data_IF_111357480115
#
_entry.id   IF_111357480115
#
_cell.length_a   1.000
_cell.length_b   1.000
_cell.length_c   1.000
_cell.angle_alpha   90.00
_cell.angle_beta   90.00
_cell.angle_gamma   90.00
#
_symmetry.space_group_name_H-M   'P 1'
#
loop_
_entity.id
_entity.type
_entity.pdbx_description
1 polymer ?
#
# COMPACT_ATOMS: atom_id res chain seq x y z
N UNK A 1 -4.57 -2.30 22.87
CA UNK A 1 -5.22 -1.91 21.62
C UNK A 1 -4.20 -1.80 20.93
N UNK A 2 -4.84 -2.35 20.06
CA UNK A 2 -4.61 -3.04 18.95
C UNK A 2 -4.74 -1.61 17.56
N UNK A 3 -3.71 -1.25 17.66
CA UNK A 3 -3.78 -0.10 16.52
C UNK A 3 -4.04 -1.01 14.96
N UNK A 4 -5.00 -0.85 13.93
CA UNK A 4 -5.54 -1.18 12.85
C UNK A 4 -4.31 -1.31 11.68
N UNK A 5 -3.85 -0.28 11.81
CA UNK A 5 -2.67 0.32 10.60
C UNK A 5 -1.88 1.81 11.23
N UNK A 6 -0.90 2.09 10.40
CA UNK A 6 -0.41 3.48 10.38
C UNK A 6 -0.83 4.28 9.32
N UNK A 7 -1.93 4.74 9.66
CA UNK A 7 -2.49 5.82 8.94
C UNK A 7 -2.01 7.10 9.10
N UNK A 8 -1.34 7.66 8.28
CA UNK A 8 -1.43 9.20 9.30
C UNK A 8 -2.50 10.55 9.36
N UNK A 9 -3.03 10.32 10.65
CA UNK A 9 -4.30 10.97 10.57
C UNK A 9 -3.24 12.37 11.42
N UNK A 10 -1.95 13.38 10.88
CA UNK A 10 -1.59 14.37 11.07
C UNK A 10 -1.33 15.21 9.27
N UNK A 11 -2.07 16.60 9.61
CA UNK A 11 -2.39 16.95 8.51
C UNK A 11 -0.95 17.86 7.89
N UNK A 12 0.06 17.48 8.27
CA UNK A 12 1.53 17.96 7.05
C UNK A 12 1.47 16.58 5.94
N UNK A 13 1.46 17.58 4.74
CA UNK A 13 1.49 16.48 3.54
C UNK A 13 3.03 16.00 3.80
N UNK A 14 3.22 14.56 3.48
CA UNK A 14 3.78 13.92 3.40
C UNK A 14 5.08 14.21 2.03
N UNK A 15 6.35 14.44 2.34
CA UNK A 15 6.83 14.51 1.77
C UNK A 15 7.77 13.73 0.41
N UNK A 16 8.10 13.69 -0.57
CA UNK A 16 8.77 12.50 -1.25
C UNK A 16 9.76 12.14 -0.57
N UNK A 17 11.13 12.62 0.11
CA UNK A 17 11.93 12.04 0.91
C UNK A 17 11.44 11.43 2.36
N UNK A 18 10.76 11.72 2.84
CA UNK A 18 9.64 11.17 3.80
C UNK A 18 9.16 9.55 3.55
N UNK A 19 8.83 9.58 2.64
CA UNK A 19 8.10 8.73 2.05
C UNK A 19 8.97 7.79 1.59
N UNK A 20 10.80 8.00 0.97
CA UNK A 20 11.62 6.95 0.68
C UNK A 20 12.10 6.75 1.79
N UNK A 21 12.43 7.03 2.86
CA UNK A 21 12.98 7.22 4.19
C UNK A 21 12.03 6.07 4.85
N UNK A 22 10.80 6.32 4.67
CA UNK A 22 9.90 5.28 5.69
C UNK A 22 9.99 3.92 4.89
N UNK A 23 9.82 3.81 3.07
CA UNK A 23 9.85 2.60 2.39
C UNK A 23 11.01 2.04 2.76
N UNK A 24 11.99 2.91 3.26
CA UNK A 24 13.84 2.39 3.33
C UNK A 24 13.97 1.51 4.66
N UNK A 25 12.66 2.05 5.36
CA UNK A 25 13.28 1.72 7.17
C UNK A 25 13.47 0.09 6.71
N UNK A 26 14.70 -0.25 7.57
CA UNK A 26 15.06 -1.55 8.18
C UNK A 26 13.64 -2.34 8.19
N UNK A 27 13.58 -3.89 7.68
CA UNK A 27 12.43 -4.81 7.39
C UNK A 27 11.02 -3.96 7.02
N UNK A 28 10.54 -3.33 6.64
CA UNK A 28 10.04 -3.12 5.04
C UNK A 28 10.41 -3.91 3.89
N UNK A 29 10.05 -4.83 3.58
CA UNK A 29 9.77 -5.69 2.54
C UNK A 29 9.85 -5.28 1.01
N UNK A 30 8.58 -5.22 1.21
CA UNK A 30 7.76 -4.50 -0.49
C UNK A 30 7.25 -3.13 -0.43
N UNK A 31 6.58 -3.10 -1.28
CA UNK A 31 6.32 -1.60 -1.69
C UNK A 31 5.44 -1.85 -2.91
N UNK A 32 4.15 -1.49 -3.53
CA UNK A 32 3.68 -2.09 -4.55
C UNK A 32 2.61 -0.40 -4.53
N UNK A 33 2.00 -0.40 -5.70
CA UNK A 33 0.75 0.22 -6.11
C UNK A 33 -0.30 -0.42 -6.66
N UNK A 34 -1.18 -0.41 -5.71
CA UNK A 34 -2.15 -1.33 -6.22
C UNK A 34 -3.61 -1.12 -6.24
N UNK A 35 -4.54 -1.82 -6.82
CA UNK A 35 -5.93 -0.97 -7.30
C UNK A 35 -6.64 -2.29 -6.41
N UNK A 36 -7.79 -1.98 -5.58
CA UNK A 36 -8.67 -2.81 -5.38
C UNK A 36 -9.41 -3.56 -6.21
N UNK A 37 -9.68 -4.50 -6.55
CA UNK A 37 -11.08 -4.97 -7.35
C UNK A 37 -11.77 -5.89 -6.76
N UNK A 38 -12.13 -6.07 -5.75
CA UNK A 38 -13.13 -6.90 -4.52
C UNK A 38 -12.78 -6.31 -3.07
N UNK A 39 -13.60 -6.54 -2.01
CA UNK A 39 -13.45 -6.95 -0.50
C UNK A 39 -14.65 -8.42 -0.47
N UNK A 40 -14.09 -8.98 0.16
CA UNK A 40 -14.90 -10.25 0.57
C UNK A 40 -15.03 -10.13 2.12
N UNK A 41 -15.96 -9.97 2.66
CA UNK A 41 -16.71 -9.89 3.84
C UNK A 41 -16.73 -11.08 4.97
N UNK A 42 -15.98 -11.01 5.78
CA UNK A 42 -16.20 -12.04 7.19
C UNK A 42 -16.88 -11.67 8.05
N UNK A 43 -16.96 -12.44 8.91
CA UNK A 43 -17.75 -12.21 10.85
C UNK A 43 -16.34 -11.75 11.58
N UNK A 44 -15.09 -11.81 11.01
CA UNK A 44 -14.08 -11.40 11.71
C UNK A 44 -12.80 -11.13 11.26
N UNK A 45 -12.64 -10.97 9.79
CA UNK A 45 -11.74 -9.93 8.92
C UNK A 45 -12.38 -9.71 7.43
N UNK A 46 -11.94 -8.89 7.17
CA UNK A 46 -11.61 -8.34 5.33
C UNK A 46 -10.86 -8.67 4.83
N UNK A 47 -11.38 -9.45 3.32
CA UNK A 47 -10.28 -9.71 2.61
C UNK A 47 -10.81 -9.13 1.00
N UNK A 48 -9.24 -8.19 0.79
CA UNK A 48 -9.41 -7.38 -0.06
C UNK A 48 -8.59 -7.60 -0.98
N UNK A 49 -9.07 -7.88 -1.88
CA UNK A 49 -8.25 -8.57 -3.26
C UNK A 49 -8.06 -7.28 -3.83
N UNK A 50 -6.52 -7.16 -4.32
CA UNK A 50 -6.08 -6.28 -4.94
C UNK A 50 -4.70 -6.67 -5.91
N UNK A 51 -5.10 -5.84 -7.22
CA UNK A 51 -4.18 -5.89 -8.27
C UNK A 51 -2.92 -5.30 -8.29
N UNK A 52 -1.62 -5.95 -8.48
CA UNK A 52 -0.95 -5.03 -7.96
C UNK A 52 -0.60 -4.64 -9.62
N UNK A 53 -0.58 -3.29 -10.04
CA UNK A 53 0.05 -2.65 -10.51
C UNK A 53 0.85 -2.19 -10.83
N UNK A 54 1.99 -1.61 -10.21
CA UNK A 54 3.59 -1.26 -10.36
C UNK A 54 3.90 -2.10 -9.05
N UNK A 55 5.47 -2.77 -8.99
CA UNK A 55 6.33 -2.99 -8.26
C UNK A 55 7.67 -2.32 -7.93
N UNK A 56 7.76 -1.33 -6.79
CA UNK A 56 8.34 -0.01 -6.76
C UNK A 56 9.23 -0.72 -5.72
N UNK A 57 9.07 -1.77 -4.63
CA UNK A 57 10.36 -2.38 -4.11
C UNK A 57 9.87 -3.93 -4.16
N UNK A 58 10.83 -4.44 -4.85
CA UNK A 58 10.77 -6.39 -4.84
C UNK A 58 11.00 -6.73 -3.31
N UNK A 59 10.10 -7.54 -3.39
CA UNK A 59 10.34 -8.44 -1.45
C UNK A 59 10.02 -9.72 -1.96
N UNK A 60 9.93 -10.69 -0.85
CA UNK A 60 9.34 -11.73 -0.82
C UNK A 60 9.11 -12.72 -1.41
N UNK A 61 7.50 -11.97 -2.25
CA UNK A 61 6.46 -12.33 -3.07
C UNK A 61 7.36 -12.32 -5.09
N UNK A 62 7.70 -13.83 -5.00
CA UNK A 62 8.11 -13.72 -6.60
C UNK A 62 7.06 -13.41 -7.52
N UNK A 63 7.01 -12.79 -8.10
CA UNK A 63 6.34 -12.03 -9.46
C UNK A 63 4.83 -11.49 -9.09
N UNK A 64 5.00 -10.60 -8.29
CA UNK A 64 3.33 -9.75 -7.97
C UNK A 64 2.88 -8.94 -8.73
N UNK A 65 3.89 -8.49 -10.12
CA UNK A 65 3.21 -7.60 -11.08
C UNK A 65 2.26 -7.89 -12.00
N UNK A 66 0.54 -7.42 -11.91
CA UNK A 66 -0.12 -8.06 -12.77
C UNK A 66 -1.22 -9.29 -12.60
N UNK A 67 -0.83 -9.33 -11.11
CA UNK A 67 -1.36 -10.59 -10.50
C UNK A 67 -2.54 -9.93 -9.24
N UNK A 68 -3.20 -10.68 -8.52
CA UNK A 68 -4.17 -10.54 -7.66
C UNK A 68 -3.58 -10.69 -6.21
N UNK A 69 -3.27 -10.44 -5.44
CA UNK A 69 -2.84 -10.42 -3.75
C UNK A 69 -4.05 -10.05 -2.83
N UNK A 70 -4.24 -10.77 -1.75
CA UNK A 70 -5.32 -10.84 -1.14
C UNK A 70 -4.64 -10.27 0.28
N UNK A 71 -5.36 -8.95 0.48
CA UNK A 71 -4.95 -8.67 1.63
C UNK A 71 -5.80 -8.35 2.73
N UNK A 72 -5.29 -9.10 4.12
CA UNK A 72 -6.63 -9.36 5.08
C UNK A 72 -6.03 -8.23 6.20
N UNK A 73 -7.55 -7.94 6.77
CA UNK A 73 -7.40 -6.91 7.57
C UNK A 73 -8.74 -7.11 8.69
N UNK A 74 -8.43 -6.98 10.12
CA UNK A 74 -9.88 -7.46 11.36
C UNK A 74 -11.22 -6.50 10.93
N UNK A 75 -12.07 -6.98 11.13
CA UNK A 75 -13.63 -6.40 10.63
C UNK A 75 -13.70 -4.78 11.12
N UNK A 76 -13.10 -4.99 12.53
CA UNK A 76 -13.52 -3.51 13.36
C UNK A 76 -12.24 -2.58 12.56
N UNK A 77 -11.20 -2.70 11.52
CA UNK A 77 -10.58 -1.73 10.98
C UNK A 77 -11.24 -1.59 9.72
N UNK A 78 -11.82 -1.88 9.14
CA UNK A 78 -12.94 -1.59 7.70
C UNK A 78 -13.25 -0.28 7.55
N UNK A 79 -13.92 0.48 8.80
CA UNK A 79 -13.81 1.99 8.67
C UNK A 79 -12.69 2.64 9.16
N UNK A 80 -11.81 2.33 9.44
CA UNK A 80 -10.89 3.30 9.57
C UNK A 80 -10.09 3.00 8.59
N UNK A 81 -9.76 2.17 7.51
CA UNK A 81 -9.67 1.92 6.61
C UNK A 81 -10.25 2.36 5.27
N UNK A 82 -11.23 2.75 4.92
CA UNK A 82 -12.22 3.01 3.90
C UNK A 82 -11.69 2.86 2.52
N UNK A 83 -11.39 1.54 2.38
CA UNK A 83 -11.05 1.15 1.06
C UNK A 83 -11.92 1.04 0.01
N UNK A 84 -11.84 1.57 -1.14
CA UNK A 84 -12.86 2.16 -2.68
C UNK A 84 -12.27 0.85 -3.30
N UNK A 85 -13.54 0.56 -4.00
CA UNK A 85 -13.42 -0.53 -4.93
C UNK A 85 -13.12 0.36 -6.68
N UNK A 86 -12.15 0.25 -7.15
CA UNK A 86 -11.78 0.49 -8.24
C UNK A 86 -10.77 1.89 -8.20
N UNK A 87 -10.15 2.42 -6.67
CA UNK A 87 -8.97 3.16 -6.38
C UNK A 87 -7.77 2.63 -6.31
N UNK A 88 -6.74 3.35 -6.74
CA UNK A 88 -5.50 2.78 -6.22
C UNK A 88 -4.83 3.63 -5.01
N UNK A 89 -3.80 2.55 -4.74
CA UNK A 89 -3.41 2.85 -3.44
C UNK A 89 -1.67 2.44 -3.42
N UNK A 90 -1.11 3.45 -2.21
CA UNK A 90 0.52 2.80 -2.37
C UNK A 90 0.48 2.39 -0.86
N UNK A 91 0.84 0.54 -1.08
CA UNK A 91 1.00 -0.38 0.25
C UNK A 91 2.29 -0.69 0.56
N UNK A 92 2.83 -0.34 1.47
CA UNK A 92 4.28 -1.25 1.72
C UNK A 92 4.19 -2.15 3.27
N UNK A 93 4.49 -3.07 3.17
CA UNK A 93 4.48 -3.96 4.55
C UNK A 93 6.00 -4.57 4.91
N UNK A 94 5.89 -5.48 5.99
CA UNK A 94 7.30 -6.06 6.51
C UNK A 94 6.94 -7.73 6.28
N UNK A 95 8.13 -8.10 6.04
CA UNK A 95 8.43 -9.71 5.95
C UNK A 95 7.14 -10.44 6.48
N UNK A 96 7.22 -10.12 7.47
CA UNK A 96 6.47 -10.86 8.91
C UNK A 96 4.50 -10.96 8.71
N UNK A 97 4.14 -9.92 7.77
CA UNK A 97 2.81 -9.66 7.43
C UNK A 97 2.54 -10.89 6.42
N UNK A 98 3.58 -11.25 5.56
CA UNK A 98 2.93 -12.55 4.70
C UNK A 98 3.19 -14.18 4.85
N UNK A 99 1.98 -14.37 4.40
CA UNK A 99 2.20 -16.10 4.54
C UNK A 99 1.25 -16.52 3.24
N UNK A 100 1.71 -17.77 2.67
CA UNK A 100 1.29 -18.23 2.15
C UNK A 100 0.36 -19.42 1.98
N UNK A 101 -0.94 -19.05 1.35
CA UNK A 101 -2.32 -19.90 1.70
C UNK A 101 -1.90 -20.24 0.36
N UNK A 102 -1.94 -22.07 0.23
CA UNK A 102 -1.47 -22.94 -0.84
C UNK A 102 -0.83 -22.12 -1.95
N UNK A 103 -0.95 -21.54 -3.12
CA UNK A 103 0.13 -20.70 -4.02
C UNK A 103 0.06 -19.68 -4.52
N UNK A 104 -0.35 -19.04 -3.29
CA UNK A 104 -0.75 -17.46 -3.42
C UNK A 104 0.02 -16.82 -2.02
N UNK A 105 0.39 -15.47 -2.48
CA UNK A 105 0.71 -14.96 -0.79
C UNK A 105 -0.26 -14.08 -0.96
N UNK A 106 -0.52 -14.03 0.85
CA UNK A 106 -1.76 -13.10 1.24
C UNK A 106 -0.79 -12.14 2.52
N UNK A 107 -1.39 -10.89 2.30
CA UNK A 107 -0.65 -10.08 3.25
C UNK A 107 -1.43 -9.40 4.29
N UNK A 108 -1.12 -9.32 5.54
CA UNK A 108 -2.05 -8.69 6.52
C UNK A 108 -1.70 -7.15 6.28
N UNK A 109 -2.81 -6.07 6.51
CA UNK A 109 -2.86 -5.07 7.16
C UNK A 109 -3.36 -4.81 8.82
N UNK A 110 -1.71 -4.99 9.23
CA UNK A 110 -1.81 -4.26 10.55
C UNK A 110 -0.85 -3.36 10.94
N UNK A 111 -0.70 -3.10 11.99
CA UNK A 111 -0.05 -1.24 12.95
C UNK A 111 1.34 -0.99 11.77
N UNK A 112 1.89 -1.77 11.34
CA UNK A 112 3.32 -1.77 10.35
C UNK A 112 2.95 -1.71 9.07
N UNK A 113 1.50 -2.29 8.83
CA UNK A 113 1.39 -1.62 7.49
C UNK A 113 1.01 -0.19 6.73
N UNK A 114 1.87 0.43 5.95
CA UNK A 114 1.36 1.69 5.47
C UNK A 114 0.86 1.66 4.21
N UNK A 115 -0.50 2.51 4.18
CA UNK A 115 -1.75 2.90 3.22
C UNK A 115 -1.82 4.27 2.95
N UNK A 116 -1.85 4.55 1.96
CA UNK A 116 -1.80 5.73 1.00
C UNK A 116 -3.12 5.56 -0.14
N UNK A 117 -3.76 6.76 0.06
CA UNK A 117 -4.31 6.48 -1.51
C UNK A 117 -3.87 7.31 -2.49
N UNK A 118 -3.88 6.69 -3.49
CA UNK A 118 -3.01 7.18 -5.24
C UNK A 118 -3.89 7.83 -5.72
N UNK A 119 -4.19 8.99 -6.20
CA UNK A 119 -4.71 9.62 -6.69
C UNK A 119 -4.78 9.27 -8.21
N UNK A 120 -6.24 9.23 -8.76
CA UNK A 120 -6.40 9.06 -10.14
C UNK A 120 -5.81 10.32 -10.99
N UNK A 121 -5.64 9.56 -12.54
CA UNK A 121 -5.32 11.01 -13.60
C UNK A 121 -6.03 11.76 -13.44
N UNK A 122 -7.58 11.62 -13.70
CA UNK A 122 -8.82 12.57 -13.12
C UNK A 122 -8.77 13.57 -12.07
N UNK A 123 -8.54 12.94 -10.97
CA UNK A 123 -8.44 13.24 -9.57
C UNK A 123 -6.98 14.33 -9.91
N UNK A 124 -6.21 14.18 -10.69
CA UNK A 124 -4.56 15.06 -10.92
C UNK A 124 -4.76 16.31 -11.49
N UNK A 125 -6.17 16.27 -12.39
CA UNK A 125 -6.93 17.43 -12.88
C UNK A 125 -6.92 18.61 -11.91
N UNK A 126 -7.04 18.03 -10.52
CA UNK A 126 -7.53 19.28 -9.52
C UNK A 126 -6.05 19.83 -8.82
N UNK A 127 -6.31 21.55 -9.24
CA UNK A 127 -5.37 21.84 -9.11
C UNK A 127 -4.89 21.72 -7.44
N UNK A 128 -5.72 21.06 -6.48
CA UNK A 128 -5.40 20.59 -5.11
C UNK A 128 -4.75 19.42 -4.55
N UNK A 129 -4.53 18.54 -5.40
CA UNK A 129 -3.78 17.56 -6.06
C UNK A 129 -2.46 17.22 -6.70
N UNK A 130 -2.99 18.07 -7.05
CA UNK A 130 -1.65 18.21 -8.78
C UNK A 130 -0.27 17.99 -7.82
N UNK A 131 0.16 18.30 -6.56
CA UNK A 131 1.09 18.10 -6.44
C UNK A 131 1.29 16.59 -5.51
N UNK A 132 0.48 16.10 -4.90
CA UNK A 132 0.57 14.94 -4.35
C UNK A 132 0.79 13.69 -5.72
N UNK A 133 -0.18 14.30 -6.57
CA UNK A 133 0.09 13.32 -7.85
C UNK A 133 1.83 13.65 -8.50
N UNK A 134 2.38 13.87 -8.21
CA UNK A 134 3.50 14.14 -8.69
C UNK A 134 4.49 14.25 -7.67
N UNK A 135 4.34 14.33 -6.06
CA UNK A 135 5.04 13.51 -5.18
C UNK A 135 5.11 12.09 -5.46
N UNK A 136 3.82 11.18 -5.16
CA UNK A 136 3.80 10.29 -5.65
C UNK A 136 4.66 9.44 -6.88
N UNK A 137 4.52 10.42 -8.25
CA UNK A 137 5.52 9.73 -9.64
C UNK A 137 7.03 9.88 -9.24
N UNK A 138 7.37 10.98 -8.72
CA UNK A 138 8.91 11.27 -8.09
C UNK A 138 9.19 10.06 -7.15
N UNK A 139 8.35 9.76 -6.13
CA UNK A 139 9.04 8.96 -5.06
C UNK A 139 8.91 7.05 -5.80
N UNK A 140 7.53 6.81 -6.74
CA UNK A 140 7.94 5.75 -7.46
C UNK A 140 9.09 5.55 -8.15
N UNK A 141 9.41 6.70 -9.08
CA UNK A 141 9.92 7.19 -9.87
C UNK A 141 11.97 6.36 -9.35
N UNK A 142 11.90 7.33 -8.52
CA UNK A 142 12.74 7.26 -7.64
C UNK A 142 13.58 6.01 -7.04
N UNK A 143 12.54 5.65 -5.79
CA UNK A 143 12.59 4.02 -5.27
C UNK A 143 12.76 3.33 -6.46
N UNK A 144 12.29 3.12 -7.55
CA UNK A 144 12.51 1.74 -8.86
C UNK A 144 13.87 2.26 -9.07
N UNK A 145 14.77 3.42 -9.27
CA UNK A 145 15.76 3.42 -10.13
C UNK A 145 16.97 3.57 -9.16
N UNK A 146 16.96 4.12 -8.23
CA UNK A 146 17.99 3.99 -7.19
C UNK A 146 17.73 3.24 -6.15
N UNK A 147 16.38 2.44 -5.60
CA UNK A 147 16.57 1.97 -4.49
C UNK A 147 16.73 2.50 -3.16
N UNK A 148 16.64 1.68 -1.94
CA UNK A 148 17.23 2.68 -0.39
C UNK A 148 18.12 2.96 -1.00
N UNK A 149 18.61 4.77 -0.40
CA UNK A 149 19.87 4.61 -0.11
C UNK A 149 20.61 4.03 1.32
N UNK A 150 21.59 3.90 1.03
CA UNK A 150 22.74 3.20 2.11
C UNK A 150 23.54 3.80 3.32
#
# INVERSE_FOLDING_TARGET
EESCFKRQEEPEDITVNQRMDRACEPGVDFVYKVRLVAREETPSHDNYIMEVLSVIKMGTDEDPAGSNRTFVSHQQCRDTLRLRKGHDYLVWGQASDLWVTGRHFSYLIGKDTWLEEWPSEVSCQDPALQKLCQDFAEFSESMTLFGCPS
#
